data_IF_150702516326
#
_entry.id   IF_150702516326
#
_cell.length_a   1.000
_cell.length_b   1.000
_cell.length_c   1.000
_cell.angle_alpha   90.00
_cell.angle_beta   90.00
_cell.angle_gamma   90.00
#
_symmetry.space_group_name_H-M   'P 1'
#
loop_
_entity.id
_entity.type
_entity.pdbx_description
1 polymer ?
#
# COMPACT_ATOMS: atom_id res chain seq x y z
N UNK A 1 -33.70 -81.77 -6.97
CA UNK A 1 -35.14 -81.52 -7.24
C UNK A 1 -35.77 -80.17 -7.01
N UNK A 2 -36.55 -79.99 -8.52
CA UNK A 2 -36.96 -78.94 -8.48
C UNK A 2 -35.98 -77.14 -8.42
N UNK A 3 -36.59 -76.71 -9.69
CA UNK A 3 -37.07 -75.93 -11.01
C UNK A 3 -37.20 -74.68 -11.22
N UNK A 4 -36.65 -74.72 -12.77
CA UNK A 4 -36.82 -73.41 -13.50
C UNK A 4 -36.37 -71.73 -13.55
N UNK A 5 -35.97 -71.14 -14.39
CA UNK A 5 -36.27 -71.33 -15.47
C UNK A 5 -35.26 -70.13 -15.88
N UNK A 6 -34.74 -70.15 -17.22
CA UNK A 6 -35.27 -69.98 -19.17
C UNK A 6 -34.83 -68.36 -18.83
N UNK A 7 -33.72 -68.59 -20.51
CA UNK A 7 -34.31 -68.05 -21.64
C UNK A 7 -34.17 -66.37 -21.71
N UNK A 8 -33.36 -65.87 -22.67
CA UNK A 8 -33.99 -65.01 -22.95
C UNK A 8 -32.96 -63.79 -24.09
N UNK A 9 -32.47 -64.53 -25.22
CA UNK A 9 -31.89 -63.98 -26.23
C UNK A 9 -32.48 -62.68 -26.84
N UNK A 10 -31.28 -61.76 -27.10
CA UNK A 10 -32.33 -60.44 -27.78
C UNK A 10 -31.34 -59.78 -28.29
N UNK A 11 -30.90 -59.83 -29.22
CA UNK A 11 -30.24 -58.76 -30.57
C UNK A 11 -31.16 -57.37 -30.98
N UNK A 12 -30.17 -56.44 -31.78
CA UNK A 12 -30.58 -55.36 -31.96
C UNK A 12 -31.58 -54.43 -31.24
N UNK A 13 -30.87 -53.32 -30.91
CA UNK A 13 -31.17 -51.92 -31.97
C UNK A 13 -30.32 -50.78 -31.67
N UNK A 14 -29.61 -49.81 -31.85
CA UNK A 14 -29.41 -48.66 -32.18
C UNK A 14 -30.09 -47.71 -31.97
N UNK A 15 -29.36 -46.55 -31.45
CA UNK A 15 -29.65 -44.90 -31.37
C UNK A 15 -29.80 -43.90 -30.07
N UNK A 16 -28.64 -43.34 -30.10
CA UNK A 16 -28.78 -42.24 -28.91
C UNK A 16 -27.97 -42.22 -28.26
N UNK A 17 -26.75 -41.79 -28.31
CA UNK A 17 -26.35 -41.15 -27.42
C UNK A 17 -26.56 -39.54 -26.75
N UNK A 18 -27.21 -40.00 -25.59
CA UNK A 18 -27.21 -38.82 -25.08
C UNK A 18 -25.99 -37.90 -24.05
N UNK A 19 -25.22 -37.46 -25.03
CA UNK A 19 -24.00 -36.67 -23.98
C UNK A 19 -24.82 -35.46 -23.40
N UNK A 20 -25.57 -35.95 -22.59
CA UNK A 20 -25.91 -34.48 -21.04
C UNK A 20 -24.52 -33.66 -20.81
N UNK A 21 -24.13 -33.00 -21.84
CA UNK A 21 -23.12 -31.81 -21.51
C UNK A 21 -23.57 -30.97 -20.28
N UNK A 22 -23.13 -31.68 -18.61
CA UNK A 22 -22.82 -30.81 -17.27
C UNK A 22 -22.39 -29.71 -17.88
N UNK A 23 -23.32 -28.61 -18.17
CA UNK A 23 -22.56 -27.60 -17.79
C UNK A 23 -22.36 -27.78 -16.21
N UNK A 24 -21.31 -27.44 -16.09
CA UNK A 24 -20.36 -27.22 -14.92
C UNK A 24 -20.23 -25.85 -15.09
N UNK A 25 -21.13 -25.32 -14.35
CA UNK A 25 -21.28 -23.31 -14.26
C UNK A 25 -19.79 -23.72 -13.71
N UNK A 26 -19.19 -23.06 -14.54
CA UNK A 26 -17.67 -22.53 -13.67
C UNK A 26 -18.30 -21.39 -13.31
N UNK A 27 -18.29 -21.53 -11.40
CA UNK A 27 -18.29 -20.23 -10.69
C UNK A 27 -17.67 -18.90 -10.99
N UNK A 28 -18.23 -18.27 -11.53
CA UNK A 28 -17.79 -16.54 -12.51
C UNK A 28 -16.64 -16.31 -11.28
N UNK A 29 -15.53 -16.06 -11.99
CA UNK A 29 -14.56 -15.42 -11.45
C UNK A 29 -15.05 -14.24 -10.81
N UNK A 30 -15.18 -14.01 -9.85
CA UNK A 30 -15.63 -13.34 -8.61
C UNK A 30 -14.22 -12.52 -8.37
N UNK A 31 -14.27 -11.50 -9.23
CA UNK A 31 -13.55 -9.83 -9.28
C UNK A 31 -13.17 -10.30 -7.14
N UNK A 32 -12.11 -10.81 -7.17
CA UNK A 32 -11.95 -10.77 -5.81
C UNK A 32 -12.45 -9.44 -5.18
N UNK A 33 -13.47 -9.58 -4.45
CA UNK A 33 -14.25 -8.25 -3.49
C UNK A 33 -12.83 -7.19 -3.08
N UNK A 34 -12.08 -6.18 -3.51
CA UNK A 34 -11.84 -5.08 -2.95
C UNK A 34 -11.93 -5.32 -1.48
N UNK A 35 -11.20 -5.82 -0.26
CA UNK A 35 -12.19 -6.07 1.10
C UNK A 35 -11.84 -4.84 1.73
N UNK A 36 -11.51 -3.78 1.24
CA UNK A 36 -11.67 -2.56 1.89
C UNK A 36 -11.34 -1.06 0.79
N UNK A 37 -11.52 -0.18 0.65
CA UNK A 37 -11.47 0.80 0.49
C UNK A 37 -10.17 1.69 0.58
N UNK A 38 -8.93 1.08 -0.30
CA UNK A 38 -8.07 1.43 -0.66
C UNK A 38 -7.38 3.29 -0.42
N UNK A 39 -8.45 3.99 -1.07
CA UNK A 39 -8.36 5.17 -1.56
C UNK A 39 -8.55 5.72 0.15
N UNK A 40 -10.20 5.75 0.55
CA UNK A 40 -10.27 6.08 2.25
C UNK A 40 -8.89 5.86 3.18
N UNK A 41 -8.36 4.90 2.70
CA UNK A 41 -7.57 4.05 3.95
C UNK A 41 -6.14 5.02 3.28
N UNK A 42 -5.85 5.18 2.21
CA UNK A 42 -4.26 6.42 2.14
C UNK A 42 -4.94 7.53 2.44
N UNK A 43 -6.03 8.27 2.08
CA UNK A 43 -6.54 9.89 2.34
C UNK A 43 -6.28 9.79 4.11
N UNK A 44 -6.87 8.77 4.60
CA UNK A 44 -6.53 8.47 6.29
C UNK A 44 -5.13 8.65 6.60
N UNK A 45 -4.78 7.51 6.53
CA UNK A 45 -3.14 7.67 6.54
C UNK A 45 -2.51 8.84 6.39
N UNK A 46 -2.50 9.38 5.07
CA UNK A 46 -1.81 10.90 5.11
C UNK A 46 -2.40 11.81 5.89
N UNK A 47 -3.61 12.02 6.64
CA UNK A 47 -3.59 13.00 7.62
C UNK A 47 -3.30 12.45 9.01
N UNK A 48 -3.32 11.49 9.56
CA UNK A 48 -2.48 10.58 10.40
C UNK A 48 -1.32 11.37 10.23
N UNK A 49 -0.86 10.83 9.10
CA UNK A 49 0.72 11.51 9.24
C UNK A 49 1.23 12.74 8.76
N UNK A 50 0.34 13.36 8.44
CA UNK A 50 0.53 15.22 8.55
C UNK A 50 0.49 15.50 9.81
N UNK A 51 -0.92 15.29 10.62
CA UNK A 51 -0.49 15.20 12.08
C UNK A 51 0.10 14.54 13.21
N UNK A 52 1.20 13.82 13.25
CA UNK A 52 1.85 13.22 13.94
C UNK A 52 3.17 13.83 13.06
N UNK A 53 3.45 14.27 12.10
CA UNK A 53 4.81 14.85 11.79
C UNK A 53 4.73 16.27 12.21
N UNK A 54 3.45 17.02 12.33
CA UNK A 54 3.47 18.54 12.80
C UNK A 54 3.74 18.34 14.19
N UNK A 55 3.31 16.91 15.16
CA UNK A 55 3.57 16.91 16.57
C UNK A 55 4.99 16.47 16.61
N UNK A 56 5.46 15.73 16.11
CA UNK A 56 6.63 14.72 16.23
C UNK A 56 7.78 15.21 15.54
N UNK A 57 7.64 15.76 14.27
CA UNK A 57 8.60 15.74 13.57
C UNK A 57 9.05 14.33 12.78
N UNK A 58 9.92 14.55 11.69
CA UNK A 58 10.59 13.30 11.22
C UNK A 58 10.69 12.12 12.08
N UNK A 59 11.54 12.46 13.39
CA UNK A 59 12.00 11.81 13.83
C UNK A 59 10.92 10.50 14.69
N UNK A 60 9.66 11.54 15.04
CA UNK A 60 8.74 10.37 15.87
C UNK A 60 8.10 9.93 14.78
N UNK A 61 7.92 10.30 13.33
CA UNK A 61 7.51 9.53 11.85
C UNK A 61 7.90 8.34 12.25
N UNK A 62 9.43 8.73 12.30
CA UNK A 62 10.19 7.18 11.80
C UNK A 62 10.36 6.11 12.70
N UNK A 63 10.11 6.54 14.02
CA UNK A 63 10.04 6.34 15.10
C UNK A 63 8.24 5.18 15.35
N UNK A 64 7.58 5.96 14.93
CA UNK A 64 6.17 5.73 14.72
C UNK A 64 5.65 4.23 13.37
N UNK A 65 7.25 4.85 12.27
CA UNK A 65 6.70 3.78 11.16
C UNK A 65 7.37 2.60 11.53
N UNK A 66 8.67 2.59 12.32
CA UNK A 66 9.13 1.06 12.85
C UNK A 66 8.14 0.56 13.31
N UNK A 67 7.55 0.96 14.63
CA UNK A 67 6.23 0.62 14.80
C UNK A 67 4.88 0.05 14.63
N UNK A 68 4.86 0.38 13.25
CA UNK A 68 3.81 0.32 12.56
C UNK A 68 4.35 -1.23 11.46
N UNK A 69 5.67 -1.29 10.95
CA UNK A 69 5.82 -2.44 10.51
C UNK A 69 5.50 -3.72 11.52
N UNK A 70 6.21 -3.67 12.81
CA UNK A 70 6.80 -4.71 13.50
C UNK A 70 4.97 -5.09 14.01
N UNK A 71 4.21 -4.29 13.99
CA UNK A 71 2.79 -4.44 14.47
C UNK A 71 2.25 -5.11 12.72
N UNK A 72 2.05 -4.64 12.17
CA UNK A 72 0.87 -4.76 11.18
C UNK A 72 1.89 -5.96 9.93
N UNK A 73 2.78 -6.27 10.14
CA UNK A 73 3.74 -7.44 9.40
C UNK A 73 3.25 -8.82 10.30
N UNK A 74 2.74 -8.87 11.48
CA UNK A 74 2.69 -10.38 12.41
C UNK A 74 1.51 -10.66 11.89
N UNK A 75 0.08 -9.97 10.56
CA UNK A 75 -0.57 -10.56 10.02
C UNK A 75 -0.59 -11.30 9.06
N UNK A 76 -0.89 -12.16 9.20
CA UNK A 76 -0.72 -13.34 8.31
C UNK A 76 -1.55 -13.22 6.88
N UNK A 77 -2.13 -12.32 6.65
CA UNK A 77 -3.00 -11.31 5.43
C UNK A 77 -2.41 -10.29 5.36
N UNK A 78 -2.16 -9.58 3.64
CA UNK A 78 -2.71 -7.96 3.41
C UNK A 78 -3.52 -7.54 4.36
N UNK A 79 -3.37 -6.21 5.14
CA UNK A 79 -3.97 -5.84 5.23
C UNK A 79 -4.59 -4.24 5.73
N UNK A 80 -5.69 -3.22 5.71
CA UNK A 80 -5.57 -2.07 5.39
C UNK A 80 -4.85 -1.46 6.42
N UNK A 81 -4.14 -2.11 7.58
CA UNK A 81 -2.87 -1.11 8.40
C UNK A 81 -1.87 -1.57 7.87
N UNK A 82 -1.26 -2.61 7.42
CA UNK A 82 -0.30 -2.29 6.66
C UNK A 82 0.06 -1.81 5.69
N UNK A 83 -1.44 -1.66 4.58
CA UNK A 83 -1.30 -0.58 3.54
C UNK A 83 -0.88 0.91 4.25
N UNK A 84 -1.45 1.44 5.09
CA UNK A 84 -1.46 2.64 5.82
C UNK A 84 -0.01 2.78 6.36
N UNK A 85 0.43 1.80 6.81
CA UNK A 85 2.14 1.86 7.18
C UNK A 85 3.13 1.81 5.78
N UNK A 86 2.77 1.33 5.01
CA UNK A 86 3.28 1.26 3.23
C UNK A 86 2.90 2.79 2.95
N UNK A 87 1.57 3.55 2.75
CA UNK A 87 1.62 4.73 2.50
C UNK A 87 2.55 5.88 3.19
N UNK A 88 2.38 5.63 4.58
CA UNK A 88 2.99 6.61 5.28
C UNK A 88 4.34 6.94 5.17
N UNK A 89 5.28 5.62 4.95
CA UNK A 89 6.43 5.69 4.74
C UNK A 89 6.95 5.88 3.72
N UNK A 90 6.18 5.79 2.75
CA UNK A 90 6.36 6.24 1.57
C UNK A 90 5.98 7.46 0.89
N UNK A 91 5.15 8.28 1.69
CA UNK A 91 4.97 9.74 1.82
C UNK A 91 6.28 10.45 2.03
N UNK A 92 6.60 9.85 4.02
CA UNK A 92 7.38 10.23 4.05
C UNK A 92 8.81 10.63 3.74
N UNK A 93 9.26 8.95 3.41
CA UNK A 93 10.70 8.78 2.51
C UNK A 93 10.96 9.67 1.54
N UNK A 94 9.79 9.93 0.55
CA UNK A 94 9.85 10.81 -0.70
C UNK A 94 9.81 12.20 -0.52
N UNK A 95 9.27 12.57 0.64
CA UNK A 95 9.12 13.64 1.27
C UNK A 95 10.86 14.34 1.64
N UNK A 96 11.27 13.59 2.48
CA UNK A 96 12.48 13.91 3.19
C UNK A 96 13.42 13.72 1.92
N UNK A 97 13.77 12.33 1.31
CA UNK A 97 14.64 12.37 0.55
C UNK A 97 14.63 13.40 -0.36
N UNK A 98 13.46 14.49 -1.09
CA UNK A 98 13.19 15.59 -1.95
C UNK A 98 14.14 16.84 -0.85
N UNK A 99 13.70 16.70 0.15
CA UNK A 99 14.38 18.17 0.94
C UNK A 99 15.86 17.86 0.87
N UNK A 100 15.97 16.78 1.54
CA UNK A 100 17.71 16.28 1.33
C UNK A 100 18.48 16.24 0.43
N UNK A 101 18.11 16.15 -0.56
CA UNK A 101 18.51 16.36 -1.98
C UNK A 101 18.75 18.16 -2.52
N UNK A 102 18.38 18.77 -1.57
CA UNK A 102 18.47 20.47 -1.67
C UNK A 102 19.62 20.36 -0.98
N UNK A 103 20.01 19.79 0.06
CA UNK A 103 21.17 20.00 0.73
C UNK A 103 22.55 19.79 0.34
N UNK A 104 23.60 20.05 0.50
CA UNK A 104 25.12 20.02 -0.26
C UNK A 104 25.39 18.95 1.11
N UNK A 105 26.19 17.70 -0.02
CA UNK A 105 26.74 16.01 0.32
C UNK A 105 27.55 16.97 2.05
N UNK A 106 28.58 17.97 1.79
CA UNK A 106 29.00 18.09 3.16
C UNK A 106 28.50 18.36 4.32
N UNK A 107 27.74 19.25 3.99
CA UNK A 107 26.83 19.83 5.27
C UNK A 107 25.63 18.67 5.45
N UNK A 108 25.25 17.81 4.93
CA UNK A 108 23.99 16.57 5.11
C UNK A 108 25.59 15.38 6.28
N UNK A 109 26.44 15.40 5.87
CA UNK A 109 27.34 14.57 6.46
C UNK A 109 28.02 15.43 7.77
N UNK A 110 27.92 17.05 8.34
CA UNK A 110 28.10 17.69 9.30
C UNK A 110 26.62 17.78 10.27
N UNK A 111 25.47 17.37 9.60
CA UNK A 111 24.20 17.59 10.36
C UNK A 111 23.85 15.71 10.32
N UNK A 112 24.15 14.97 10.39
CA UNK A 112 24.34 13.28 10.77
C UNK A 112 23.58 13.27 9.77
N UNK A 113 22.23 13.35 8.91
CA UNK A 113 21.63 13.38 7.83
C UNK A 113 22.13 12.24 6.49
N UNK A 114 20.75 10.97 6.34
CA UNK A 114 21.40 10.23 5.22
C UNK A 114 21.32 11.23 3.81
N UNK A 115 22.09 10.13 3.24
CA UNK A 115 21.73 10.59 1.64
C UNK A 115 20.51 10.49 1.25
N UNK A 116 19.89 10.79 0.10
CA UNK A 116 18.51 10.45 -0.36
C UNK A 116 18.62 9.24 -1.01
N UNK A 117 19.46 8.92 -1.51
CA UNK A 117 19.70 7.37 -2.05
C UNK A 117 19.76 6.55 -0.92
N UNK A 118 20.00 6.37 -0.30
CA UNK A 118 20.33 5.92 1.23
C UNK A 118 18.58 6.09 1.50
N UNK A 119 18.00 7.25 2.06
CA UNK A 119 16.53 6.90 2.54
C UNK A 119 15.52 6.04 1.38
N UNK A 120 15.81 6.51 -0.04
CA UNK A 120 15.08 5.76 -1.19
C UNK A 120 15.54 4.02 -1.08
N UNK A 121 16.57 4.00 -0.46
CA UNK A 121 16.95 2.36 -0.70
C UNK A 121 16.44 1.78 0.71
N UNK A 122 16.12 2.44 1.96
CA UNK A 122 15.88 1.84 2.99
C UNK A 122 14.33 1.64 2.96
N UNK A 123 13.60 2.26 2.35
CA UNK A 123 11.79 2.43 1.79
C UNK A 123 12.15 1.07 0.94
N UNK A 124 12.77 1.12 0.05
CA UNK A 124 12.65 -0.13 -0.94
C UNK A 124 12.91 -1.57 -0.63
N UNK A 125 13.79 -1.18 0.46
CA UNK A 125 13.74 -2.90 1.55
C UNK A 125 12.87 -3.04 1.92
N UNK A 126 12.14 -2.51 2.72
CA UNK A 126 10.92 -2.50 3.55
C UNK A 126 9.78 -2.56 2.66
N UNK A 127 9.53 -2.32 1.55
CA UNK A 127 8.37 -2.32 0.59
C UNK A 127 8.62 -3.80 -0.34
N UNK A 128 10.01 -4.39 -0.41
CA UNK A 128 10.27 -5.50 -1.21
C UNK A 128 9.78 -6.27 -0.04
N UNK A 129 10.22 -6.66 1.00
CA UNK A 129 9.98 -7.64 1.86
C UNK A 129 8.62 -7.73 2.77
N UNK A 130 7.64 -6.55 2.55
CA UNK A 130 6.15 -6.68 3.22
C UNK A 130 5.75 -7.44 1.51
N UNK A 131 5.97 -6.54 0.61
CA UNK A 131 5.42 -7.50 -1.17
C UNK A 131 5.59 -9.01 -0.81
N UNK A 132 6.87 -9.37 -0.92
CA UNK A 132 7.13 -10.60 -0.94
C UNK A 132 6.65 -11.41 0.07
N UNK A 133 6.35 -11.09 1.31
CA UNK A 133 5.64 -11.86 2.34
C UNK A 133 4.27 -11.85 2.15
N UNK A 134 3.41 -11.06 1.68
CA UNK A 134 2.60 -10.67 1.29
C UNK A 134 1.77 -11.41 -0.12
N UNK A 135 2.61 -11.34 -1.19
CA UNK A 135 2.58 -11.65 -2.18
C UNK A 135 2.17 -10.58 -3.45
N UNK A 136 2.58 -9.05 -3.19
CA UNK A 136 1.89 -8.29 -3.55
C UNK A 136 2.65 -8.49 -5.20
N UNK A 137 1.98 -8.27 -6.08
CA UNK A 137 2.43 -8.65 -7.71
C UNK A 137 3.03 -6.66 -7.45
N UNK A 138 3.49 -7.01 -8.72
CA UNK A 138 4.35 -6.03 -9.29
C UNK A 138 3.84 -4.39 -9.86
N UNK A 139 2.52 -5.24 -10.27
CA UNK A 139 1.08 -4.40 -10.82
C UNK A 139 0.54 -3.52 -9.54
N UNK A 140 0.48 -4.43 -8.42
CA UNK A 140 -0.55 -4.06 -6.98
C UNK A 140 0.32 -3.35 -6.59
N UNK A 141 1.60 -3.14 -6.54
CA UNK A 141 2.70 -2.17 -6.06
C UNK A 141 2.46 -1.11 -6.69
N UNK A 142 2.79 -0.78 -8.02
CA UNK A 142 2.70 0.36 -9.01
C UNK A 142 1.63 1.16 -8.92
N UNK A 143 0.35 0.16 -8.94
CA UNK A 143 -1.10 0.38 -8.32
C UNK A 143 -1.37 1.83 -6.88
N UNK A 144 -0.60 0.46 -6.33
CA UNK A 144 -0.58 1.38 -4.98
C UNK A 144 0.34 2.80 -4.71
N UNK A 145 1.55 2.65 -5.36
CA UNK A 145 2.25 4.14 -5.51
C UNK A 145 1.32 4.76 -6.09
N UNK A 146 0.59 4.49 -7.19
CA UNK A 146 -0.04 5.22 -7.90
C UNK A 146 -1.14 6.33 -7.14
N UNK A 147 -1.82 5.46 -6.52
CA UNK A 147 -2.86 5.90 -5.11
C UNK A 147 -2.23 6.51 -4.37
N UNK A 148 -1.38 6.86 -3.97
CA UNK A 148 -0.40 7.21 -2.79
C UNK A 148 -0.38 8.35 -3.69
N UNK A 149 0.42 8.81 -4.45
CA UNK A 149 1.13 10.01 -5.32
C UNK A 149 -0.06 10.88 -5.66
N UNK A 150 -1.26 10.39 -5.94
CA UNK A 150 -2.86 10.81 -6.14
C UNK A 150 -3.51 11.32 -5.24
N UNK A 151 -3.56 10.27 -3.70
CA UNK A 151 -4.95 10.51 -3.27
C UNK A 151 -4.12 10.99 -1.49
N UNK A 152 -3.26 10.87 -1.90
CA UNK A 152 -2.36 10.57 -0.19
C UNK A 152 -1.07 11.91 -0.14
N UNK A 153 -0.21 11.55 -1.05
CA UNK A 153 0.74 12.94 -1.27
C UNK A 153 -0.12 14.67 -1.05
N UNK A 154 -1.42 15.09 -1.97
CA UNK A 154 -1.65 16.21 -1.96
C UNK A 154 -2.02 16.57 -0.11
N UNK A 155 -2.52 15.68 0.23
CA UNK A 155 -2.97 15.71 1.61
C UNK A 155 -1.92 15.87 2.66
N UNK A 156 -0.92 15.06 2.90
CA UNK A 156 0.11 15.18 3.66
C UNK A 156 0.88 16.04 3.21
N UNK A 157 1.50 16.78 2.26
CA UNK A 157 2.03 18.12 2.02
C UNK A 157 1.14 19.35 2.51
N UNK A 158 -0.16 19.52 2.21
CA UNK A 158 -0.70 20.51 2.72
C UNK A 158 -0.39 19.80 4.00
N UNK A 159 -0.32 19.82 4.99
CA UNK A 159 -0.75 19.63 6.54
C UNK A 159 1.04 19.88 7.02
N UNK A 160 1.90 19.26 6.32
CA UNK A 160 3.13 19.33 6.47
C UNK A 160 3.82 21.04 6.23
N UNK A 161 3.67 21.32 5.06
CA UNK A 161 4.15 22.53 4.19
C UNK A 161 2.36 23.53 4.10
N UNK A 162 1.94 24.11 4.98
CA UNK A 162 0.94 24.80 4.88
C UNK A 162 1.02 25.76 3.99
N UNK A 163 -0.18 26.58 2.86
CA UNK A 163 0.41 27.69 2.33
C UNK A 163 0.28 28.69 3.27
N UNK A 164 1.18 29.92 2.80
CA UNK A 164 1.09 30.92 3.88
C UNK A 164 0.05 31.66 3.52
N UNK A 165 -0.67 31.71 4.68
CA UNK A 165 -2.13 32.76 5.00
C UNK A 165 -2.04 34.51 4.43
N UNK A 166 -2.54 34.64 3.14
CA UNK A 166 -2.80 36.19 2.65
C UNK A 166 -3.16 37.16 4.24
N UNK A 167 -1.62 37.39 4.90
CA UNK A 167 -1.77 38.52 6.21
C UNK A 167 -0.71 38.33 6.41
N UNK A 168 -0.04 37.04 6.52
CA UNK A 168 1.37 36.24 7.60
C UNK A 168 2.80 37.50 7.49
N UNK A 169 2.33 38.64 6.42
CA UNK A 169 3.50 39.41 6.29
C UNK A 169 3.46 40.48 7.13
N UNK A 170 3.30 40.26 8.79
CA UNK A 170 3.86 41.35 9.55
C UNK A 170 4.84 40.67 10.28
N UNK A 171 5.90 41.99 10.12
CA UNK A 171 6.85 42.13 11.68
C UNK A 171 8.49 41.25 12.18
N UNK A 172 9.05 40.57 10.40
CA UNK A 172 10.44 40.37 10.97
C UNK A 172 11.40 40.82 10.53
N UNK A 173 11.02 42.20 9.79
CA UNK A 173 12.22 42.91 9.11
C UNK A 173 11.78 44.54 10.19
N UNK A 174 12.34 44.55 10.99
CA UNK A 174 12.55 46.02 11.92
C UNK A 174 13.38 45.21 12.77
N UNK A 175 14.71 45.53 13.30
CA UNK A 175 15.55 45.17 14.61
C UNK A 175 16.89 44.89 14.37
N UNK A 176 17.45 46.22 13.57
CA UNK A 176 19.19 46.10 14.05
C UNK A 176 19.78 46.69 13.14
N UNK A 177 19.44 47.94 13.54
CA UNK A 177 19.95 49.18 12.73
C UNK A 177 20.13 50.47 13.72
N UNK A 178 20.61 50.24 15.06
CA UNK A 178 21.63 51.28 15.44
C UNK A 178 23.05 51.43 16.51
#
# INVERSE_FOLDING_TARGET
MRKHGGTGFGIFSAVIAVFVMTLVAMPGVSAAKQTWDHVANIKDAARRLGALHQREGSAGVLKFLDACYRTQMLASEYSPGLESCLAQDYMHSQVLAQIYARIPQADRVRMGTPAPEDIARGMGARFVAAFRQYKISTKQAEALKKMIDKDGMPIFLKAVFPPKKKGDDSDDAQGGGQ
#
